data_IF_595876732141
#
_entry.id   IF_595876732141
#
_cell.length_a   1.000
_cell.length_b   1.000
_cell.length_c   1.000
_cell.angle_alpha   90.00
_cell.angle_beta   90.00
_cell.angle_gamma   90.00
#
_symmetry.space_group_name_H-M   'P 1'
#
loop_
_entity.id
_entity.type
_entity.pdbx_description
1 polymer ?
#
# COMPACT_ATOMS: atom_id res chain seq x y z
N UNK A 1 54.48 -28.81 -3.25
CA UNK A 1 53.19 -28.23 -3.17
C UNK A 1 52.52 -27.72 -2.00
N UNK A 2 53.47 -27.59 -0.79
CA UNK A 2 53.05 -27.15 0.53
C UNK A 2 53.22 -25.52 0.64
N UNK A 3 54.08 -24.74 -0.61
CA UNK A 3 53.92 -23.12 -0.23
C UNK A 3 52.62 -22.36 -1.02
N UNK A 4 51.85 -23.03 -1.97
CA UNK A 4 50.91 -22.07 -2.71
C UNK A 4 49.88 -22.22 -1.26
N UNK A 5 49.57 -23.22 -0.77
CA UNK A 5 48.34 -23.20 0.18
C UNK A 5 48.45 -22.35 1.60
N UNK A 6 49.46 -22.03 1.44
CA UNK A 6 50.14 -21.20 3.03
C UNK A 6 49.50 -19.24 2.54
N UNK A 7 49.74 -18.78 1.28
CA UNK A 7 49.56 -17.32 0.37
C UNK A 7 48.14 -17.43 0.17
N UNK A 8 47.06 -17.91 -0.28
CA UNK A 8 45.39 -18.05 0.01
C UNK A 8 44.91 -17.67 1.22
N UNK A 9 45.59 -18.17 2.39
CA UNK A 9 45.11 -17.97 3.66
C UNK A 9 45.24 -16.98 4.35
N UNK A 10 46.75 -16.73 3.95
CA UNK A 10 46.91 -15.16 4.29
C UNK A 10 46.11 -13.73 3.65
N UNK A 11 45.90 -14.10 2.38
CA UNK A 11 44.98 -13.12 2.06
C UNK A 11 43.59 -12.98 2.07
N UNK A 12 43.13 -13.98 2.72
CA UNK A 12 41.56 -14.14 3.34
C UNK A 12 41.42 -13.04 4.62
N UNK A 13 42.31 -13.47 5.19
CA UNK A 13 42.75 -12.75 6.61
C UNK A 13 43.02 -10.83 5.94
N UNK A 14 43.42 -10.45 5.27
CA UNK A 14 43.45 -8.95 5.05
C UNK A 14 42.36 -8.37 4.87
N UNK A 15 40.83 -9.78 4.57
CA UNK A 15 39.75 -8.78 4.10
C UNK A 15 38.80 -8.57 5.05
N UNK A 16 39.09 -9.50 6.15
CA UNK A 16 39.04 -9.26 7.40
C UNK A 16 38.68 -8.34 8.74
N UNK A 17 39.72 -7.46 8.63
CA UNK A 17 39.88 -6.51 9.36
C UNK A 17 40.19 -5.11 8.98
N UNK A 18 39.26 -4.57 8.37
CA UNK A 18 39.18 -3.29 7.71
C UNK A 18 36.94 -2.76 8.25
N UNK A 19 36.32 -3.04 9.19
CA UNK A 19 35.64 -2.33 9.39
C UNK A 19 35.27 -1.62 10.92
N UNK A 20 36.62 -0.52 10.40
CA UNK A 20 36.68 0.43 11.48
C UNK A 20 35.10 1.25 11.89
N UNK A 21 34.48 1.30 12.84
CA UNK A 21 33.07 1.96 13.04
C UNK A 21 33.08 3.52 12.40
N UNK A 22 31.88 3.82 12.12
CA UNK A 22 31.56 5.48 12.12
C UNK A 22 29.81 5.93 12.35
N UNK A 23 29.92 6.09 12.86
CA UNK A 23 29.11 6.97 14.12
C UNK A 23 27.85 7.42 13.43
N UNK A 24 27.02 7.00 14.06
CA UNK A 24 25.15 7.21 14.40
C UNK A 24 24.81 8.79 14.48
N UNK A 25 23.94 8.60 13.20
CA UNK A 25 23.73 9.87 12.55
C UNK A 25 22.23 9.91 13.07
N UNK A 26 22.07 11.07 13.88
CA UNK A 26 20.57 11.12 14.42
C UNK A 26 19.73 11.69 13.28
N UNK A 27 18.61 11.13 13.04
CA UNK A 27 17.77 11.77 12.37
C UNK A 27 17.34 12.73 12.90
N UNK A 28 17.56 14.11 12.66
CA UNK A 28 17.13 15.52 12.55
C UNK A 28 15.82 15.64 11.95
N UNK A 29 14.60 15.38 12.62
CA UNK A 29 13.43 15.34 11.88
C UNK A 29 13.06 17.06 11.57
N UNK A 30 12.83 17.49 10.05
CA UNK A 30 13.14 19.05 9.40
C UNK A 30 11.73 19.14 9.33
N UNK A 31 10.95 20.13 10.13
CA UNK A 31 9.86 20.63 9.83
C UNK A 31 9.44 21.52 8.13
N UNK A 32 8.40 21.47 7.73
CA UNK A 32 8.32 22.31 6.53
C UNK A 32 7.64 23.63 6.71
N UNK A 33 8.55 24.54 6.20
CA UNK A 33 8.35 26.01 6.51
C UNK A 33 7.37 26.11 5.47
N UNK A 34 5.99 27.13 5.85
CA UNK A 34 4.69 27.83 5.05
C UNK A 34 5.79 28.40 4.19
N UNK A 35 5.88 28.09 2.88
CA UNK A 35 6.18 29.75 1.94
C UNK A 35 4.79 29.85 1.01
N UNK A 36 4.01 30.98 1.54
CA UNK A 36 3.35 31.68 1.05
C UNK A 36 3.96 32.39 -0.69
N UNK A 37 2.95 32.50 -1.55
CA UNK A 37 3.00 33.16 -2.66
C UNK A 37 2.31 33.85 -2.85
N UNK A 38 2.46 34.95 -2.78
CA UNK A 38 1.50 36.30 -3.21
C UNK A 38 1.60 36.08 -5.41
N UNK A 39 0.58 36.36 -5.72
CA UNK A 39 0.45 36.44 -6.65
C UNK A 39 -0.50 37.84 -7.17
N UNK A 40 0.63 38.79 -7.79
CA UNK A 40 0.56 40.52 -8.51
C UNK A 40 -0.15 39.91 -10.07
N UNK A 41 -1.46 40.52 -9.92
CA UNK A 41 -2.08 40.54 -11.40
C UNK A 41 -1.02 41.85 -11.83
N UNK A 42 -1.20 41.85 -13.39
CA UNK A 42 -1.25 43.07 -14.33
C UNK A 42 -2.66 42.98 -14.92
N UNK A 43 -3.96 44.49 -14.85
CA UNK A 43 -4.39 44.94 -15.45
C UNK A 43 -4.00 45.31 -16.89
N UNK A 44 -4.31 44.59 -18.41
CA UNK A 44 -4.63 44.87 -19.59
C UNK A 44 -5.12 44.65 -20.61
N UNK A 45 -5.66 45.82 -20.68
CA UNK A 45 -7.40 45.86 -21.22
C UNK A 45 -6.80 45.57 -23.10
N UNK A 46 -8.24 44.23 -23.73
CA UNK A 46 -7.59 44.50 -25.28
C UNK A 46 -9.29 44.47 -25.46
N UNK A 47 -9.52 45.63 -26.31
CA UNK A 47 -11.05 45.35 -27.19
C UNK A 47 -10.71 44.69 -27.85
N UNK A 48 -11.96 43.23 -28.22
CA UNK A 48 -12.03 42.73 -29.36
C UNK A 48 -13.60 42.80 -29.81
N UNK A 49 -13.45 42.62 -31.37
CA UNK A 49 -14.01 42.76 -32.18
C UNK A 49 -15.62 42.27 -31.82
N UNK A 50 -16.44 42.74 -31.68
CA UNK A 50 -17.98 42.31 -32.09
C UNK A 50 -18.02 41.78 -33.50
N UNK A 51 -18.21 40.51 -33.04
CA UNK A 51 -19.19 39.62 -34.12
C UNK A 51 -20.05 39.08 -33.65
N UNK A 52 -21.31 39.60 -34.96
CA UNK A 52 -22.97 39.59 -34.42
C UNK A 52 -23.40 37.76 -34.49
N UNK A 53 -24.15 37.73 -33.55
CA UNK A 53 -24.33 36.18 -33.27
C UNK A 53 -25.48 35.30 -34.14
N UNK A 54 -25.12 34.32 -34.56
CA UNK A 54 -26.39 33.97 -35.31
C UNK A 54 -27.58 33.31 -34.56
N UNK A 55 -29.12 33.53 -34.75
CA UNK A 55 -30.19 33.09 -33.88
C UNK A 55 -30.06 31.70 -33.15
N UNK A 56 -30.43 31.89 -31.93
CA UNK A 56 -30.20 30.79 -31.14
C UNK A 56 -31.60 30.02 -31.50
N UNK A 57 -31.16 28.76 -31.70
CA UNK A 57 -32.37 27.70 -32.21
C UNK A 57 -32.52 26.87 -30.38
N UNK A 58 -34.07 27.53 -30.56
CA UNK A 58 -34.57 26.71 -29.24
C UNK A 58 -34.37 25.78 -28.79
N UNK A 59 -34.03 25.75 -27.92
CA UNK A 59 -33.60 24.48 -26.91
C UNK A 59 -35.04 24.25 -25.91
N UNK A 60 -35.49 23.52 -26.70
CA UNK A 60 -36.59 22.80 -26.18
C UNK A 60 -36.86 21.23 -25.63
N UNK A 61 -36.26 20.44 -24.28
CA UNK A 61 -36.88 19.52 -24.34
C UNK A 61 -35.30 18.78 -24.11
N UNK A 62 -34.53 18.82 -22.97
CA UNK A 62 -34.05 18.17 -22.05
C UNK A 62 -34.38 18.10 -20.77
N UNK A 63 -34.91 16.65 -20.37
CA UNK A 63 -35.15 16.75 -19.08
C UNK A 63 -34.21 17.03 -18.44
N UNK A 64 -34.95 18.00 -17.08
CA UNK A 64 -33.40 18.46 -16.35
C UNK A 64 -33.14 17.20 -15.17
N UNK A 65 -32.22 16.29 -15.74
CA UNK A 65 -31.48 15.75 -14.64
C UNK A 65 -30.69 16.67 -13.55
N UNK A 66 -31.50 16.77 -12.47
CA UNK A 66 -31.56 17.39 -11.36
C UNK A 66 -29.92 16.79 -10.98
N UNK A 67 -29.36 17.45 -11.14
CA UNK A 67 -27.65 17.46 -10.69
C UNK A 67 -27.97 17.22 -9.58
N UNK A 68 -27.87 16.54 -8.52
CA UNK A 68 -27.77 15.92 -7.18
C UNK A 68 -26.43 16.88 -6.86
N UNK A 69 -26.79 17.68 -5.87
CA UNK A 69 -25.64 18.45 -5.40
C UNK A 69 -24.50 17.71 -4.50
N UNK A 70 -23.48 17.83 -4.81
CA UNK A 70 -22.29 17.21 -4.48
C UNK A 70 -22.05 16.69 -3.03
N UNK A 71 -22.52 15.72 -2.40
CA UNK A 71 -22.73 15.36 -0.95
C UNK A 71 -21.27 16.57 -0.43
N UNK A 72 -20.75 17.10 0.79
CA UNK A 72 -19.69 17.22 1.18
C UNK A 72 -18.82 16.49 1.27
N UNK A 73 -17.74 16.25 1.29
CA UNK A 73 -17.15 14.88 1.64
C UNK A 73 -15.60 15.49 2.51
N UNK A 74 -15.40 15.59 3.58
CA UNK A 74 -14.18 15.99 4.49
C UNK A 74 -13.35 14.55 4.61
N UNK A 75 -12.62 15.01 4.69
CA UNK A 75 -11.11 13.06 4.37
C UNK A 75 -9.75 13.98 5.54
N UNK A 76 -9.60 13.19 6.18
CA UNK A 76 -8.14 13.21 6.65
C UNK A 76 -7.36 11.85 7.11
N UNK A 77 -6.45 12.29 7.27
CA UNK A 77 -4.76 11.21 7.44
C UNK A 77 -4.45 10.44 8.41
N UNK A 78 -5.15 11.01 9.84
CA UNK A 78 -4.40 10.66 11.08
C UNK A 78 -5.71 10.24 11.88
N UNK A 79 -6.09 9.25 12.69
CA UNK A 79 -6.51 8.94 13.66
C UNK A 79 -6.19 9.50 14.75
N UNK A 80 -6.58 9.62 15.88
CA UNK A 80 -6.62 9.38 17.35
C UNK A 80 -7.13 8.47 18.56
N UNK A 81 -6.48 7.30 17.99
CA UNK A 81 -7.63 5.91 18.95
C UNK A 81 -6.76 5.87 20.29
N UNK A 82 -7.86 5.94 21.60
CA UNK A 82 -7.71 6.11 22.86
C UNK A 82 -6.44 7.49 23.16
N UNK A 83 -5.87 7.97 22.39
CA UNK A 83 -4.69 9.23 23.24
C UNK A 83 -3.80 8.58 22.34
N UNK A 84 -3.74 7.54 21.02
CA UNK A 84 -2.41 7.45 20.38
C UNK A 84 -2.57 7.62 18.71
N UNK A 85 -1.18 8.41 18.27
CA UNK A 85 -1.93 9.08 17.20
C UNK A 85 -1.19 8.00 16.04
N UNK A 86 -2.21 7.63 14.92
CA UNK A 86 -2.00 6.00 14.25
C UNK A 86 -2.52 6.98 12.68
N UNK A 87 -1.32 6.57 11.85
CA UNK A 87 -1.32 7.02 10.62
C UNK A 87 -2.61 6.29 9.85
N UNK A 88 -3.71 6.83 9.60
CA UNK A 88 -5.25 6.31 9.03
C UNK A 88 -6.23 7.25 8.48
N UNK A 89 -6.31 7.07 7.11
CA UNK A 89 -7.16 7.56 6.34
C UNK A 89 -8.93 7.63 6.77
N UNK A 90 -9.57 8.48 6.99
CA UNK A 90 -10.64 8.17 7.58
C UNK A 90 -11.40 9.52 6.21
N UNK A 91 -12.83 9.57 6.49
CA UNK A 91 -13.66 10.27 5.65
C UNK A 91 -14.96 10.00 6.19
N UNK A 92 -15.84 11.42 5.80
CA UNK A 92 -16.96 11.65 6.53
C UNK A 92 -17.76 12.28 5.09
N UNK A 93 -19.39 11.75 5.16
CA UNK A 93 -20.50 11.88 4.14
C UNK A 93 -21.17 11.94 4.80
N UNK A 94 -22.52 12.74 4.28
CA UNK A 94 -23.47 13.49 5.56
C UNK A 94 -23.66 12.67 6.95
N UNK A 95 -22.83 13.40 7.60
CA UNK A 95 -22.81 12.94 8.66
C UNK A 95 -22.19 11.31 9.00
N UNK A 96 -21.91 10.86 8.01
CA UNK A 96 -21.40 9.12 8.79
C UNK A 96 -20.01 8.86 8.25
N UNK A 97 -19.11 8.45 9.50
CA UNK A 97 -17.87 8.33 9.39
C UNK A 97 -17.60 6.99 8.71
N UNK A 98 -16.74 7.01 7.84
CA UNK A 98 -15.57 5.99 7.54
C UNK A 98 -14.03 5.60 7.53
N UNK A 99 -13.47 4.78 7.60
CA UNK A 99 -12.30 4.56 8.02
C UNK A 99 -12.18 3.79 6.85
N UNK A 100 -10.78 3.83 6.08
CA UNK A 100 -10.49 3.16 5.07
C UNK A 100 -10.13 1.64 5.16
N UNK A 101 -10.12 0.92 4.23
CA UNK A 101 -10.72 -0.42 4.62
C UNK A 101 -9.10 -1.23 5.44
N UNK A 102 -7.90 -0.36 4.55
CA UNK A 102 -6.59 -0.49 5.45
C UNK A 102 -6.35 0.25 7.18
N UNK A 103 -7.17 1.03 7.57
CA UNK A 103 -7.35 1.34 8.37
C UNK A 103 -8.12 0.49 9.57
N UNK A 104 -9.04 0.13 8.91
CA UNK A 104 -9.81 -0.95 10.06
C UNK A 104 -8.74 -2.03 10.09
N UNK A 105 -8.28 -2.56 9.14
CA UNK A 105 -7.45 -4.06 9.50
C UNK A 105 -6.40 -3.30 10.55
N UNK A 106 -5.74 -2.12 10.31
CA UNK A 106 -4.56 -2.13 10.90
C UNK A 106 -4.81 -1.54 12.47
N UNK A 107 -5.51 -0.66 12.48
CA UNK A 107 -5.76 -0.09 13.77
C UNK A 107 -6.81 -0.46 14.46
N UNK A 108 -8.02 -1.08 14.11
CA UNK A 108 -8.75 -1.25 14.64
C UNK A 108 -8.66 -2.93 15.38
N UNK A 109 -8.13 -3.30 14.17
CA UNK A 109 -8.54 -4.79 13.92
C UNK A 109 -9.79 -6.07 13.82
N UNK A 110 -10.32 -4.94 13.04
CA UNK A 110 -11.50 -5.87 12.30
C UNK A 110 -10.91 -7.00 10.99
N UNK A 111 -11.81 -7.70 10.29
CA UNK A 111 -11.58 -8.60 9.68
C UNK A 111 -12.31 -8.59 8.75
N UNK A 112 -11.42 -7.97 7.44
CA UNK A 112 -12.75 -8.25 6.36
C UNK A 112 -13.23 -9.56 5.32
N UNK A 113 -14.44 -10.01 5.49
CA UNK A 113 -15.09 -11.24 4.89
C UNK A 113 -14.58 -11.08 3.03
N UNK A 114 -15.32 -11.89 2.69
CA UNK A 114 -15.57 -11.90 1.59
C UNK A 114 -16.83 -11.70 1.01
N UNK A 115 -16.81 -10.76 -0.33
CA UNK A 115 -17.67 -10.05 -0.50
C UNK A 115 -18.45 -10.31 -1.95
N UNK A 116 -19.27 -10.07 -2.40
CA UNK A 116 -19.88 -10.02 -3.87
C UNK A 116 -19.99 -8.71 -4.21
N UNK A 117 -20.38 -7.71 -3.24
CA UNK A 117 -21.16 -6.53 -3.98
C UNK A 117 -20.44 -5.58 -3.48
N UNK A 118 -19.73 -4.41 -3.98
CA UNK A 118 -18.46 -3.43 -3.75
C UNK A 118 -19.20 -2.78 -2.61
N UNK A 119 -20.83 -2.28 -2.78
CA UNK A 119 -21.23 -1.17 -1.83
C UNK A 119 -21.06 -1.84 -0.51
N UNK A 120 -21.12 -2.70 0.20
CA UNK A 120 -21.16 -3.33 1.04
C UNK A 120 -20.16 -4.44 1.74
N UNK A 121 -19.33 -4.49 2.06
CA UNK A 121 -18.57 -5.27 2.99
C UNK A 121 -18.63 -6.20 4.47
N UNK A 122 -18.69 -6.82 4.43
CA UNK A 122 -18.65 -8.13 5.65
C UNK A 122 -17.72 -8.27 6.42
N UNK A 123 -17.72 -7.82 7.50
CA UNK A 123 -17.07 -7.74 8.28
C UNK A 123 -16.12 -8.55 10.29
N UNK A 124 -15.71 -9.08 10.26
CA UNK A 124 -15.82 -10.01 11.85
C UNK A 124 -14.71 -9.01 12.87
N UNK A 125 -15.90 -8.88 13.97
CA UNK A 125 -15.16 -8.11 14.71
C UNK A 125 -15.85 -8.50 16.20
N UNK A 126 -15.40 -9.16 16.86
CA UNK A 126 -16.26 -9.44 18.08
C UNK A 126 -17.46 -10.22 17.44
N UNK A 127 -17.86 -10.78 16.42
CA UNK A 127 -19.25 -11.19 15.69
C UNK A 127 -18.78 -12.81 15.15
N UNK A 128 -20.01 -13.07 14.74
CA UNK A 128 -19.69 -14.42 14.63
C UNK A 128 -19.97 -14.58 12.79
N UNK A 129 -18.96 -15.02 12.17
CA UNK A 129 -19.01 -14.51 10.80
C UNK A 129 -19.60 -15.31 9.93
N UNK A 130 -20.31 -16.24 10.10
CA UNK A 130 -21.05 -17.22 9.38
C UNK A 130 -22.76 -17.29 9.41
N UNK A 131 -23.06 -16.62 10.80
CA UNK A 131 -24.24 -16.28 10.99
C UNK A 131 -24.54 -14.85 11.25
N UNK A 132 -23.66 -13.91 11.90
CA UNK A 132 -24.39 -12.68 12.48
C UNK A 132 -23.13 -11.77 12.09
N UNK A 133 -22.43 -11.61 10.32
CA UNK A 133 -21.67 -10.89 10.10
C UNK A 133 -21.46 -9.25 10.45
N UNK A 134 -20.93 -8.41 10.58
CA UNK A 134 -21.10 -6.80 10.56
C UNK A 134 -21.13 -6.56 8.98
N UNK A 135 -22.10 -6.02 8.53
CA UNK A 135 -22.35 -5.48 7.35
C UNK A 135 -22.38 -3.76 6.60
N UNK A 136 -20.93 -3.62 6.86
CA UNK A 136 -20.88 -2.29 6.41
C UNK A 136 -21.01 -1.42 5.38
N UNK A 137 -21.89 -0.53 4.80
CA UNK A 137 -21.73 0.51 3.66
C UNK A 137 -20.29 0.56 3.63
N UNK A 138 -20.15 0.69 2.08
CA UNK A 138 -18.83 1.73 1.67
C UNK A 138 -19.07 2.74 0.41
N UNK A 139 -18.42 3.24 0.44
CA UNK A 139 -17.89 4.22 -0.74
C UNK A 139 -16.69 5.00 -0.73
N UNK A 140 -16.54 4.97 -2.40
CA UNK A 140 -14.81 5.00 -2.86
C UNK A 140 -14.85 6.75 -2.74
N UNK A 141 -13.70 7.02 -2.86
CA UNK A 141 -13.26 8.28 -3.21
C UNK A 141 -11.81 7.85 -4.59
N UNK A 142 -11.24 8.85 -4.83
CA UNK A 142 -10.24 8.91 -5.79
C UNK A 142 -9.29 7.78 -5.77
N UNK A 143 -8.82 7.24 -4.00
CA UNK A 143 -7.64 6.65 -3.86
C UNK A 143 -8.48 5.83 -2.82
N UNK A 144 -9.16 6.00 -2.11
CA UNK A 144 -9.42 4.98 -0.89
C UNK A 144 -10.93 4.48 -0.82
N UNK A 145 -10.80 3.35 -0.49
CA UNK A 145 -12.08 2.84 0.09
C UNK A 145 -12.50 3.12 1.03
N UNK A 146 -13.66 3.36 1.72
CA UNK A 146 -14.20 3.89 2.75
C UNK A 146 -15.53 2.71 3.19
N UNK A 147 -15.15 2.82 4.84
CA UNK A 147 -16.31 1.57 5.20
C UNK A 147 -16.84 2.01 6.11
N UNK A 148 -18.16 2.24 6.24
CA UNK A 148 -19.31 2.92 7.40
C UNK A 148 -19.03 2.57 8.74
N UNK A 149 -18.12 3.25 9.72
CA UNK A 149 -18.28 2.84 11.65
C UNK A 149 -19.21 3.34 12.22
N UNK A 150 -20.69 3.97 11.19
CA UNK A 150 -21.30 5.19 12.23
C UNK A 150 -22.14 3.83 13.05
N UNK A 151 -22.90 3.19 12.37
CA UNK A 151 -24.21 2.24 13.47
C UNK A 151 -23.13 1.18 14.34
N UNK A 152 -21.79 0.89 13.64
CA UNK A 152 -21.63 -0.16 13.94
C UNK A 152 -20.57 0.70 15.62
N UNK A 153 -20.18 1.96 15.66
CA UNK A 153 -18.99 2.91 16.59
C UNK A 153 -19.92 3.22 17.60
N UNK A 154 -21.52 3.68 17.26
CA UNK A 154 -22.74 3.81 17.95
C UNK A 154 -23.11 2.43 19.21
N UNK A 155 -23.35 1.63 18.47
CA UNK A 155 -23.41 0.30 18.83
C UNK A 155 -22.34 -0.36 20.25
N UNK A 156 -21.25 -0.03 19.57
CA UNK A 156 -19.39 -0.37 20.44
C UNK A 156 -19.44 0.68 21.23
N UNK A 157 -20.26 1.50 21.60
CA UNK A 157 -20.04 2.67 22.36
C UNK A 157 -19.16 3.18 22.65
N UNK A 158 -18.43 3.69 21.12
CA UNK A 158 -17.69 4.35 20.62
C UNK A 158 -18.17 6.02 20.44
N UNK A 159 -17.07 6.88 21.09
CA UNK A 159 -17.26 8.69 20.79
C UNK A 159 -15.95 8.63 19.99
N UNK A 160 -16.81 9.18 18.20
CA UNK A 160 -16.84 9.34 17.51
C UNK A 160 -16.22 10.83 16.75
N UNK A 161 -14.83 11.69 16.49
CA UNK A 161 -15.29 13.10 16.44
C UNK A 161 -14.50 13.72 15.35
N UNK A 162 -14.45 13.87 14.29
CA UNK A 162 -13.25 14.41 13.47
C UNK A 162 -13.14 15.92 13.73
N UNK A 163 -11.76 16.34 13.95
CA UNK A 163 -10.97 17.63 14.26
C UNK A 163 -9.86 17.65 13.35
N UNK A 164 -10.78 18.56 12.14
CA UNK A 164 -9.67 18.88 10.84
C UNK A 164 -9.10 17.44 10.55
N UNK A 165 -7.27 17.53 9.64
CA UNK A 165 -7.16 15.80 9.82
C UNK A 165 -6.94 14.88 10.33
N UNK A 166 -7.30 14.89 11.87
CA UNK A 166 -7.63 13.72 12.80
C UNK A 166 -9.27 13.69 12.55
N UNK A 167 -9.12 12.18 13.41
CA UNK A 167 -10.83 11.62 13.60
C UNK A 167 -10.08 10.89 15.28
N UNK A 168 -10.86 11.61 16.26
CA UNK A 168 -10.86 11.10 17.67
C UNK A 168 -11.66 9.81 17.66
N UNK A 169 -11.35 9.01 18.16
CA UNK A 169 -11.62 7.66 18.39
C UNK A 169 -11.60 7.41 19.76
N UNK A 170 -12.64 7.39 21.02
CA UNK A 170 -12.30 6.84 22.32
C UNK A 170 -13.41 5.42 22.35
N UNK A 171 -12.54 4.42 22.67
CA UNK A 171 -13.62 3.62 22.85
C UNK A 171 -13.62 2.86 24.06
N UNK A 172 -14.92 2.38 24.52
CA UNK A 172 -14.61 1.51 26.19
C UNK A 172 -13.95 1.16 26.68
N UNK A 173 -13.55 1.44 27.62
CA UNK A 173 -12.31 0.46 28.83
C UNK A 173 -12.38 -0.71 28.64
N UNK A 174 -11.45 -1.80 28.16
CA UNK A 174 -11.45 -3.23 28.00
C UNK A 174 -10.32 -3.68 28.86
N UNK A 175 -11.02 -5.19 29.32
CA UNK A 175 -10.26 -5.78 30.63
C UNK A 175 -9.53 -7.21 30.10
N UNK A 176 -8.57 -7.10 30.09
CA UNK A 176 -7.76 -8.77 29.61
C UNK A 176 -8.04 -9.59 31.20
N UNK A 177 -8.84 -10.58 31.16
CA UNK A 177 -9.53 -11.48 32.13
C UNK A 177 -8.68 -12.79 31.92
N UNK A 178 -8.35 -12.86 31.24
CA UNK A 178 -7.30 -14.72 31.32
C UNK A 178 -6.46 -14.67 30.14
N UNK A 179 -5.09 -14.93 30.46
CA UNK A 179 -4.60 -15.32 29.34
C UNK A 179 -4.00 -16.86 29.06
N UNK A 180 -4.35 -17.70 27.51
CA UNK A 180 -4.19 -18.84 27.73
C UNK A 180 -3.85 -19.39 26.75
N UNK A 181 -2.46 -20.26 26.39
CA UNK A 181 -1.78 -20.59 25.37
C UNK A 181 -2.25 -22.51 25.71
N UNK A 182 -1.99 -22.91 24.41
CA UNK A 182 -2.49 -24.09 23.79
C UNK A 182 -1.49 -24.57 22.53
N UNK A 183 -0.95 -25.98 22.86
CA UNK A 183 -0.29 -26.31 21.64
C UNK A 183 -1.26 -27.06 20.59
N UNK A 184 -1.59 -27.11 19.00
CA UNK A 184 -2.28 -27.16 18.12
C UNK A 184 -1.15 -28.03 17.10
N UNK A 185 -2.15 -28.92 16.86
CA UNK A 185 -1.35 -30.35 15.42
C UNK A 185 -1.12 -29.35 14.33
N UNK A 186 -0.93 -28.01 13.96
CA UNK A 186 -0.64 -27.10 13.29
C UNK A 186 0.28 -26.15 13.64
N UNK A 187 0.46 -25.83 14.82
CA UNK A 187 1.17 -24.95 15.70
C UNK A 187 0.95 -24.52 16.57
N UNK A 188 0.70 -23.06 17.54
CA UNK A 188 0.23 -22.90 18.50
C UNK A 188 -0.97 -21.94 18.93
N UNK A 189 -1.72 -21.90 19.64
CA UNK A 189 -2.67 -21.05 20.03
C UNK A 189 -2.70 -20.03 20.97
N UNK A 190 -2.45 -18.90 21.25
CA UNK A 190 -2.84 -18.20 22.26
C UNK A 190 -4.01 -17.64 22.18
N UNK A 191 -5.03 -17.59 23.67
CA UNK A 191 -6.10 -17.02 23.76
C UNK A 191 -6.18 -15.76 24.95
N UNK A 192 -6.65 -14.51 24.76
CA UNK A 192 -6.91 -13.42 25.42
C UNK A 192 -8.46 -13.59 25.97
N UNK A 193 -8.79 -13.59 26.92
CA UNK A 193 -10.18 -13.73 27.30
C UNK A 193 -10.56 -11.88 27.70
N UNK A 194 -11.46 -11.37 27.29
CA UNK A 194 -11.91 -9.82 27.11
C UNK A 194 -13.37 -9.91 27.68
N UNK A 195 -13.25 -8.79 28.76
CA UNK A 195 -14.45 -8.73 29.20
C UNK A 195 -15.86 -7.91 28.07
N UNK A 196 -14.95 -6.95 27.20
CA UNK A 196 -15.83 -6.42 26.26
C UNK A 196 -14.70 -6.71 24.76
N UNK A 197 -15.68 -6.27 23.30
CA UNK A 197 -14.69 -6.04 22.10
C UNK A 197 -14.19 -4.93 22.51
N UNK A 198 -13.12 -4.75 21.76
CA UNK A 198 -11.69 -3.35 21.61
C UNK A 198 -10.98 -3.83 20.71
N UNK A 199 -10.71 -2.64 20.08
CA UNK A 199 -9.36 -2.47 19.38
C UNK A 199 -8.05 -3.34 19.90
N UNK A 200 -7.42 -4.09 19.10
CA UNK A 200 -5.95 -4.42 18.62
C UNK A 200 -5.61 -4.45 17.32
N UNK A 201 -3.81 -4.26 17.25
CA UNK A 201 -2.47 -4.50 16.25
C UNK A 201 -1.87 -5.20 16.59
N UNK A 202 -1.51 -5.41 15.41
CA UNK A 202 -0.48 -6.49 15.35
C UNK A 202 0.71 -6.12 14.75
N UNK A 203 1.94 -5.91 14.66
CA UNK A 203 3.02 -5.50 14.10
C UNK A 203 4.20 -7.01 14.06
N UNK A 204 4.44 -7.19 13.31
CA UNK A 204 5.51 -8.16 12.74
C UNK A 204 7.25 -7.01 12.93
N UNK A 205 8.01 -7.82 13.46
CA UNK A 205 9.42 -7.21 13.57
C UNK A 205 9.99 -8.50 13.66
N UNK A 206 10.68 -8.68 12.40
CA UNK A 206 12.05 -9.90 11.75
C UNK A 206 11.67 -11.57 12.85
N UNK A 207 11.72 -12.04 13.82
CA UNK A 207 11.34 -13.05 14.35
C UNK A 207 10.32 -12.33 15.92
N UNK A 208 10.10 -11.56 15.50
CA UNK A 208 8.88 -11.01 16.75
C UNK A 208 7.76 -10.76 16.30
N UNK A 209 6.43 -11.07 17.02
CA UNK A 209 5.11 -10.78 16.20
C UNK A 209 5.01 -10.08 17.54
N UNK A 210 4.43 -8.71 18.01
CA UNK A 210 3.68 -7.92 18.86
C UNK A 210 2.34 -7.61 18.89
N UNK A 211 1.41 -7.99 19.11
CA UNK A 211 -0.22 -7.85 19.24
C UNK A 211 -0.42 -6.70 20.65
N UNK A 212 -0.75 -6.09 20.32
CA UNK A 212 -1.20 -4.54 21.16
C UNK A 212 -2.44 -4.81 21.55
N UNK A 213 -3.13 -4.76 22.41
CA UNK A 213 -4.72 -4.92 22.71
C UNK A 213 -4.70 -3.69 23.62
N UNK A 214 -6.42 -2.84 23.34
CA UNK A 214 -6.37 -1.82 23.98
C UNK A 214 -7.68 -2.27 25.23
N UNK A 215 -7.03 -3.54 26.23
CA UNK A 215 -7.77 -3.94 26.95
C UNK A 215 -6.42 -3.97 28.45
N UNK A 216 -6.75 -3.44 29.40
CA UNK A 216 -5.58 -3.13 30.64
C UNK A 216 -5.90 -4.62 30.76
N UNK A 217 -4.46 -5.09 31.74
CA UNK A 217 -4.83 -6.66 32.05
C UNK A 217 -4.33 -6.39 33.43
N UNK A 218 -4.45 -7.01 34.71
CA UNK A 218 -3.80 -7.17 35.38
C UNK A 218 -2.40 -7.16 36.15
N UNK A 219 -1.68 -6.73 36.47
CA UNK A 219 -0.06 -6.74 36.74
C UNK A 219 -0.11 -8.17 37.29
N UNK A 220 -0.61 -8.51 38.29
CA UNK A 220 -0.64 -9.79 39.37
C UNK A 220 -0.73 -10.90 38.03
N UNK A 221 -1.82 -10.62 37.02
CA UNK A 221 -2.49 -11.61 36.16
C UNK A 221 -1.27 -12.16 35.19
N UNK A 222 -0.35 -10.81 34.77
CA UNK A 222 0.21 -11.01 33.76
C UNK A 222 1.40 -11.54 34.25
N UNK A 223 2.12 -11.00 35.31
CA UNK A 223 3.31 -11.39 36.09
C UNK A 223 3.49 -13.22 36.43
N UNK A 224 1.51 -13.60 36.97
CA UNK A 224 1.40 -15.32 36.91
C UNK A 224 1.78 -15.70 35.86
N UNK A 225 1.60 -15.19 34.47
CA UNK A 225 1.34 -15.84 33.27
C UNK A 225 2.55 -16.59 32.91
N UNK A 226 2.73 -17.76 33.09
CA UNK A 226 4.06 -18.37 32.42
C UNK A 226 3.54 -19.15 31.66
N UNK A 227 4.33 -18.80 30.61
CA UNK A 227 4.56 -19.40 28.96
C UNK A 227 5.25 -21.07 28.97
N UNK A 228 4.36 -21.95 28.61
CA UNK A 228 4.81 -23.31 28.26
C UNK A 228 5.45 -22.93 27.12
N UNK A 229 6.27 -24.10 26.52
CA UNK A 229 6.97 -24.44 25.81
C UNK A 229 5.98 -24.93 24.45
N UNK A 230 6.07 -24.05 23.23
CA UNK A 230 4.95 -24.29 22.39
C UNK A 230 5.90 -25.10 21.27
N UNK A 231 4.60 -25.48 19.84
CA UNK A 231 5.70 -26.32 19.03
C UNK A 231 6.07 -25.33 17.93
N UNK A 232 6.11 -23.62 18.11
CA UNK A 232 6.83 -22.82 17.15
C UNK A 232 7.04 -21.65 17.95
N UNK A 233 6.45 -21.78 18.87
CA UNK A 233 7.35 -20.44 19.84
C UNK A 233 8.77 -20.43 20.48
N UNK A 234 9.39 -19.56 20.13
CA UNK A 234 10.65 -19.58 20.64
C UNK A 234 10.64 -18.53 22.23
N UNK A 235 9.69 -17.63 22.48
CA UNK A 235 9.15 -16.87 23.03
C UNK A 235 7.66 -16.68 23.64
N UNK A 236 7.22 -16.40 24.29
CA UNK A 236 6.00 -15.98 24.83
C UNK A 236 5.74 -15.00 26.01
N UNK A 237 5.39 -13.98 25.72
CA UNK A 237 5.34 -12.73 27.50
C UNK A 237 4.32 -11.87 27.10
N UNK A 238 3.86 -11.50 28.03
CA UNK A 238 2.48 -10.61 28.45
C UNK A 238 2.90 -9.65 29.03
N UNK A 239 2.41 -8.32 29.14
CA UNK A 239 3.27 -7.31 29.53
C UNK A 239 1.70 -6.02 29.93
N UNK A 240 1.63 -5.55 30.82
CA UNK A 240 1.01 -4.67 31.43
C UNK A 240 1.51 -2.88 30.64
N UNK A 241 0.85 -2.64 30.09
CA UNK A 241 1.08 -1.10 29.58
C UNK A 241 -0.43 -0.28 29.88
N UNK A 242 -0.31 0.14 31.16
CA UNK A 242 -1.41 1.01 31.32
C UNK A 242 -2.40 0.69 31.01
N UNK A 243 -3.57 1.20 29.97
CA UNK A 243 -4.81 0.71 29.41
C UNK A 243 -4.18 -0.04 28.07
N UNK A 244 -3.38 0.00 27.97
CA UNK A 244 -3.16 -1.56 27.15
C UNK A 244 -2.86 -2.77 27.59
N UNK A 245 -2.82 -4.23 26.93
CA UNK A 245 -2.01 -5.30 27.09
C UNK A 245 -0.74 -5.20 25.87
N UNK A 246 0.22 -5.71 26.40
CA UNK A 246 1.02 -6.11 25.24
C UNK A 246 1.59 -7.66 25.23
N UNK A 247 1.40 -8.14 23.98
CA UNK A 247 1.71 -9.67 23.89
C UNK A 247 2.97 -9.99 23.07
N UNK A 248 4.08 -10.86 23.47
CA UNK A 248 5.27 -10.87 22.45
C UNK A 248 5.50 -11.77 22.21
N UNK A 249 5.63 -12.51 21.18
CA UNK A 249 5.51 -13.82 20.20
C UNK A 249 6.73 -13.84 19.82
N UNK A 250 8.18 -14.68 20.44
CA UNK A 250 9.28 -14.76 19.71
C UNK A 250 8.31 -16.81 18.59
N UNK A 251 8.64 -16.27 17.72
CA UNK A 251 8.45 -17.09 16.44
C UNK A 251 10.26 -17.16 15.40
N UNK A 252 10.18 -18.60 14.95
CA UNK A 252 11.15 -18.66 13.71
C UNK A 252 10.94 -17.59 12.53
N UNK A 253 12.75 -17.45 11.53
CA UNK A 253 11.72 -16.14 10.79
C UNK A 253 10.87 -17.10 9.70
N UNK A 254 10.32 -15.38 9.32
CA UNK A 254 8.82 -15.78 8.28
C UNK A 254 7.52 -16.44 8.55
N UNK A 255 7.53 -16.67 10.12
CA UNK A 255 6.16 -16.88 10.66
C UNK A 255 5.30 -15.97 10.70
N UNK A 256 3.91 -15.56 10.19
CA UNK A 256 3.00 -14.62 10.67
C UNK A 256 1.64 -15.15 11.33
N UNK A 257 1.52 -14.52 12.69
CA UNK A 257 0.47 -14.68 13.16
C UNK A 257 -1.11 -14.92 12.02
N UNK A 258 -2.04 -15.52 12.13
CA UNK A 258 -3.81 -15.40 12.10
C UNK A 258 -4.09 -14.90 13.46
N UNK A 259 -4.90 -13.41 13.37
CA UNK A 259 -5.22 -13.16 14.68
C UNK A 259 -6.74 -12.45 14.23
N UNK A 260 -7.91 -13.05 15.29
CA UNK A 260 -9.19 -12.64 14.36
C UNK A 260 -10.01 -13.16 16.26
N UNK A 261 -11.10 -12.67 16.08
CA UNK A 261 -12.48 -11.89 17.38
C UNK A 261 -13.49 -13.43 17.58
N UNK A 262 -13.32 -13.50 18.34
CA UNK A 262 -15.04 -14.43 18.92
C UNK A 262 -15.57 -13.46 19.71
N UNK A 263 -17.33 -13.49 19.66
CA UNK A 263 -18.20 -13.03 20.59
C UNK A 263 -17.99 -14.47 21.66
N UNK A 264 -18.96 -14.35 22.73
CA UNK A 264 -19.83 -15.16 23.47
C UNK A 264 -18.78 -15.93 24.17
N UNK A 265 -17.64 -16.02 25.12
CA UNK A 265 -17.60 -14.33 25.57
C UNK A 265 -16.50 -13.85 24.56
N UNK A 266 -16.33 -12.31 25.06
CA UNK A 266 -14.83 -12.01 23.90
C UNK A 266 -13.71 -12.09 24.05
N UNK A 267 -13.03 -12.89 22.69
CA UNK A 267 -12.12 -13.06 22.94
C UNK A 267 -11.13 -12.73 21.69
N UNK A 268 -9.76 -12.54 21.89
CA UNK A 268 -8.62 -12.24 20.94
C UNK A 268 -7.90 -13.80 20.75
N UNK A 269 -8.08 -14.02 19.62
CA UNK A 269 -6.88 -15.37 19.22
C UNK A 269 -5.88 -15.08 17.91
N UNK A 270 -5.07 -15.65 19.07
CA UNK A 270 -3.69 -15.67 18.11
C UNK A 270 -2.71 -17.21 17.49
N UNK A 271 -2.87 -16.98 16.48
CA UNK A 271 -2.74 -18.77 15.79
C UNK A 271 -1.08 -18.44 15.01
N UNK A 272 -0.56 -19.61 15.75
CA UNK A 272 0.85 -19.24 15.21
C UNK A 272 1.16 -20.27 14.63
N UNK A 273 1.49 -20.36 12.82
CA UNK A 273 1.23 -21.37 12.64
C UNK A 273 1.72 -21.43 10.80
N UNK A 274 2.13 -22.22 10.20
CA UNK A 274 3.15 -22.18 8.78
C UNK A 274 1.95 -21.53 7.78
N UNK A 275 0.99 -22.33 7.89
CA UNK A 275 -0.39 -21.85 6.57
C UNK A 275 -1.24 -20.76 7.40
N UNK A 276 -0.57 -19.48 6.83
CA UNK A 276 -0.96 -18.04 7.16
C UNK A 276 -2.17 -17.56 6.72
N UNK A 277 -2.19 -17.52 5.35
CA UNK A 277 -2.88 -17.45 4.60
C UNK A 277 -4.10 -17.23 4.53
N UNK A 278 -5.22 -16.98 4.79
CA UNK A 278 -6.45 -16.51 4.69
C UNK A 278 -6.91 -16.16 3.52
N UNK A 279 -7.88 -17.11 3.04
CA UNK A 279 -8.18 -17.09 1.74
C UNK A 279 -9.65 -15.29 1.65
N UNK A 280 -9.36 -14.76 0.79
CA UNK A 280 -10.20 -13.45 0.82
C UNK A 280 -10.67 -13.62 -1.00
N UNK A 281 -11.95 -13.28 -0.84
CA UNK A 281 -12.52 -12.70 -2.87
C UNK A 281 -13.75 -11.55 -1.85
N UNK A 282 -12.91 -10.86 -2.44
CA UNK A 282 -13.79 -9.48 -2.07
C UNK A 282 -13.96 -8.38 -3.67
N UNK A 283 -15.23 -8.49 -3.60
CA UNK A 283 -15.46 -7.19 -4.56
C UNK A 283 -15.24 -5.57 -4.10
N UNK A 284 -14.01 -5.22 -4.51
CA UNK A 284 -13.58 -4.04 -3.67
C UNK A 284 -14.14 -2.81 -4.29
N UNK A 285 -14.38 -2.97 -5.67
CA UNK A 285 -14.63 -1.55 -6.42
C UNK A 285 -15.64 -2.00 -7.28
N UNK A 286 -16.52 -1.65 -8.45
CA UNK A 286 -16.95 -1.59 -9.66
C UNK A 286 -15.86 -2.50 -10.69
N UNK A 287 -15.37 -3.59 -11.31
CA UNK A 287 -14.85 -3.60 -11.80
C UNK A 287 -13.40 -3.89 -11.11
N UNK A 288 -13.09 -3.97 -10.05
CA UNK A 288 -11.98 -4.34 -9.23
C UNK A 288 -12.40 -5.48 -8.13
N UNK A 289 -11.73 -6.94 -8.06
CA UNK A 289 -11.66 -7.59 -7.21
C UNK A 289 -10.49 -8.02 -6.38
N UNK A 290 -10.37 -8.06 -5.18
CA UNK A 290 -9.07 -7.96 -4.81
C UNK A 290 -9.49 -10.09 -4.14
N UNK A 291 -8.36 -10.74 -4.44
CA UNK A 291 -8.34 -11.96 -4.47
C UNK A 291 -7.17 -12.45 -3.45
N UNK A 292 -7.05 -13.18 -2.85
CA UNK A 292 -5.89 -13.66 -1.61
C UNK A 292 -6.21 -15.31 -1.05
N UNK A 293 -5.17 -16.10 -1.52
CA UNK A 293 -5.39 -17.66 -1.80
C UNK A 293 -4.12 -18.45 -2.38
N UNK A 294 -4.22 -19.65 -1.51
CA UNK A 294 -2.82 -20.58 -1.38
C UNK A 294 -3.28 -21.48 -2.81
N UNK A 295 -2.45 -21.29 -3.67
CA UNK A 295 -2.06 -21.82 -5.22
C UNK A 295 -1.70 -23.20 -4.90
N UNK A 296 -2.05 -24.86 -5.13
CA UNK A 296 -1.33 -25.83 -5.03
C UNK A 296 -0.97 -25.73 -6.65
N UNK A 297 0.64 -26.73 -6.29
CA UNK A 297 0.99 -27.08 -7.49
C UNK A 297 1.90 -28.54 -7.48
N UNK A 298 2.28 -28.86 -8.60
CA UNK A 298 2.98 -30.55 -8.22
C UNK A 298 4.29 -29.87 -7.32
N UNK A 299 4.53 -28.59 -7.29
CA UNK A 299 6.11 -28.02 -6.73
C UNK A 299 5.72 -27.56 -5.66
N UNK A 300 4.48 -27.60 -5.32
CA UNK A 300 4.28 -27.09 -3.69
C UNK A 300 3.06 -26.46 -3.53
N UNK A 301 2.91 -25.31 -2.38
CA UNK A 301 1.60 -24.08 -2.44
C UNK A 301 2.16 -23.13 -2.14
N UNK A 302 1.79 -22.26 -2.70
CA UNK A 302 2.13 -20.72 -2.86
C UNK A 302 1.25 -19.66 -2.27
N UNK A 303 1.42 -18.89 -1.19
CA UNK A 303 0.36 -17.92 -1.68
C UNK A 303 0.19 -16.77 -2.47
N UNK A 304 -0.68 -16.58 -3.18
CA UNK A 304 -0.75 -15.55 -3.79
C UNK A 304 -2.46 -14.36 -3.49
N UNK A 305 -1.32 -13.05 -3.49
CA UNK A 305 -2.52 -12.02 -4.27
C UNK A 305 -2.71 -11.20 -5.37
N UNK A 306 -3.71 -10.97 -5.83
CA UNK A 306 -4.29 -10.70 -6.61
C UNK A 306 -5.44 -9.44 -6.62
N UNK A 307 -5.11 -8.76 -7.27
CA UNK A 307 -6.16 -7.53 -7.72
C UNK A 307 -6.65 -7.50 -9.27
N UNK A 308 -7.62 -7.95 -8.89
CA UNK A 308 -8.33 -8.51 -10.63
C UNK A 308 -9.13 -7.41 -11.26
N UNK A 309 -8.60 -6.49 -12.06
CA UNK A 309 -9.10 -5.13 -13.10
C UNK A 309 -10.03 -5.34 -14.13
N UNK A 310 -11.23 -5.21 -14.24
CA UNK A 310 -11.67 -5.06 -16.02
C UNK A 310 -11.83 -3.56 -16.07
N UNK A 311 -10.61 -3.64 -17.44
CA UNK A 311 -10.05 -2.56 -17.69
C UNK A 311 -10.91 -2.08 -18.82
N UNK A 312 -12.93 -2.48 -18.87
CA UNK A 312 -13.62 -2.04 -19.83
C UNK A 312 -14.96 -1.14 -18.63
N UNK A 313 -14.62 -1.47 -17.26
CA UNK A 313 -15.48 -0.49 -16.42
C UNK A 313 -15.21 0.92 -16.26
N UNK A 314 -16.25 1.40 -16.53
CA UNK A 314 -16.13 2.99 -16.27
C UNK A 314 -15.83 3.61 -15.30
N UNK A 315 -14.57 4.71 -15.03
CA UNK A 315 -14.14 4.74 -13.82
C UNK A 315 -12.85 4.28 -13.53
N UNK A 316 -12.45 3.18 -14.39
CA UNK A 316 -10.95 2.30 -13.77
C UNK A 316 -10.38 2.04 -14.86
N UNK A 317 -8.97 2.95 -14.72
CA UNK A 317 -7.87 2.81 -16.20
C UNK A 317 -6.75 2.26 -15.17
N UNK A 318 -6.00 1.63 -15.67
CA UNK A 318 -4.58 1.10 -16.04
C UNK A 318 -3.18 2.08 -16.27
N UNK A 319 -2.65 2.69 -15.77
CA UNK A 319 -1.59 3.47 -15.64
C UNK A 319 -0.16 2.75 -15.74
N UNK A 320 0.99 3.37 -16.39
CA UNK A 320 2.23 3.14 -15.62
C UNK A 320 2.48 4.00 -15.01
N UNK A 321 3.19 3.89 -13.91
CA UNK A 321 3.88 4.91 -13.15
C UNK A 321 5.15 4.69 -12.32
N UNK A 322 5.73 5.76 -12.08
CA UNK A 322 7.10 5.62 -11.93
C UNK A 322 7.79 6.65 -10.93
N UNK A 323 8.92 6.53 -10.28
CA UNK A 323 9.23 7.14 -9.23
C UNK A 323 9.14 9.04 -8.88
N UNK A 324 9.43 9.70 -10.08
CA UNK A 324 9.53 11.24 -10.30
C UNK A 324 8.80 11.42 -11.77
N UNK A 325 7.47 11.85 -11.61
CA UNK A 325 6.89 12.35 -13.19
C UNK A 325 7.74 13.19 -14.17
N UNK A 326 9.15 14.41 -12.96
CA UNK A 326 9.67 15.05 -14.31
C UNK A 326 10.65 14.41 -14.52
N UNK A 327 10.69 13.04 -14.16
CA UNK A 327 12.26 12.59 -14.39
C UNK A 327 12.23 11.01 -14.83
N UNK A 328 12.84 10.32 -15.28
CA UNK A 328 12.25 8.59 -15.74
C UNK A 328 13.76 8.29 -14.82
N UNK A 329 14.60 9.29 -14.02
CA UNK A 329 15.59 8.62 -13.19
C UNK A 329 15.16 8.38 -12.02
N UNK A 330 15.24 7.75 -11.20
CA UNK A 330 15.08 7.06 -9.56
C UNK A 330 14.46 5.72 -9.08
N UNK A 331 14.17 5.83 -8.05
CA UNK A 331 13.30 4.47 -7.24
C UNK A 331 13.19 4.90 -6.35
N UNK A 332 11.52 4.48 -6.02
CA UNK A 332 10.81 5.25 -4.98
C UNK A 332 10.27 3.39 -4.45
N UNK A 333 9.76 3.34 -2.75
CA UNK A 333 9.06 2.48 -2.41
C UNK A 333 7.80 2.82 -3.28
N UNK A 334 6.73 1.64 -3.82
CA UNK A 334 5.88 1.16 -4.55
C UNK A 334 4.76 1.99 -3.93
N UNK A 335 4.81 1.99 -2.20
CA UNK A 335 3.53 2.41 -1.66
C UNK A 335 3.32 4.43 -1.63
N UNK A 336 4.72 4.69 -1.94
CA UNK A 336 5.31 6.28 -1.86
C UNK A 336 4.42 6.35 -3.39
N UNK A 337 5.02 5.59 -4.31
CA UNK A 337 4.39 5.69 -5.57
C UNK A 337 3.04 5.64 -6.10
N UNK A 338 2.43 4.78 -5.25
CA UNK A 338 0.73 4.67 -5.38
C UNK A 338 0.63 6.10 -5.02
N UNK A 339 0.56 6.33 -3.79
CA UNK A 339 0.45 7.69 -3.64
C UNK A 339 0.69 9.29 -4.14
N UNK A 340 1.63 8.88 -4.59
CA UNK A 340 1.58 10.19 -5.31
C UNK A 340 0.71 10.23 -6.62
N UNK A 341 1.09 9.01 -7.26
CA UNK A 341 0.47 8.96 -8.89
C UNK A 341 -1.23 9.13 -8.40
N UNK A 342 -1.42 9.14 -6.93
CA UNK A 342 -3.23 8.92 -6.62
C UNK A 342 -4.00 7.27 -7.08
N UNK A 343 -3.07 6.35 -6.99
CA UNK A 343 -3.36 5.26 -7.71
C UNK A 343 -4.14 4.00 -6.42
N UNK A 344 -5.16 3.73 -6.50
CA UNK A 344 -5.85 2.65 -5.56
C UNK A 344 -4.80 1.17 -5.71
N UNK A 345 -4.14 0.98 -6.15
CA UNK A 345 -3.65 -0.20 -6.09
C UNK A 345 -2.49 -0.21 -7.30
N UNK A 346 -1.23 -0.52 -6.80
CA UNK A 346 -0.33 -1.03 -7.62
C UNK A 346 0.59 -2.36 -7.59
N UNK A 347 1.29 -2.80 -8.72
CA UNK A 347 2.10 -4.18 -8.62
C UNK A 347 3.37 -3.30 -9.39
N UNK A 348 4.64 -3.69 -8.63
CA UNK A 348 5.98 -3.55 -9.31
C UNK A 348 6.27 -4.00 -10.65
N UNK A 349 6.71 -3.17 -11.67
CA UNK A 349 6.38 -3.44 -13.00
C UNK A 349 8.17 -3.71 -13.71
N UNK A 350 8.42 -2.49 -14.51
CA UNK A 350 10.09 -2.72 -15.00
C UNK A 350 10.77 -2.98 -14.27
N UNK A 351 11.65 -3.43 -15.25
CA UNK A 351 13.43 -3.59 -14.53
C UNK A 351 14.29 -2.44 -14.50
N UNK A 352 15.11 -2.40 -13.69
CA UNK A 352 15.63 -1.15 -13.35
C UNK A 352 17.18 -1.27 -12.69
N UNK A 353 18.09 -0.43 -13.21
CA UNK A 353 19.50 -0.98 -12.33
C UNK A 353 19.06 0.09 -11.05
N UNK A 354 19.68 -0.62 -9.91
CA UNK A 354 19.46 -0.29 -8.51
C UNK A 354 20.60 0.77 -8.15
N UNK A 355 21.90 0.53 -9.33
CA UNK A 355 22.94 1.02 -8.99
C UNK A 355 22.98 2.84 -9.01
N UNK A 356 22.26 2.48 -10.66
CA UNK A 356 22.29 4.33 -10.75
C UNK A 356 20.90 4.76 -11.41
N UNK A 357 19.80 4.01 -10.63
CA UNK A 357 18.36 4.18 -10.70
C UNK A 357 17.73 4.34 -11.74
N UNK A 358 18.43 3.65 -13.32
CA UNK A 358 18.00 4.00 -14.64
C UNK A 358 17.22 3.25 -15.21
N UNK A 359 15.80 3.45 -15.70
CA UNK A 359 14.74 2.37 -15.84
C UNK A 359 15.97 1.19 -17.34
N UNK A 360 15.13 -0.22 -17.20
CA UNK A 360 15.76 -1.44 -18.53
C UNK A 360 14.54 -1.69 -19.14
N UNK A 361 13.71 -1.23 -19.79
CA UNK A 361 12.65 -1.34 -20.81
C UNK A 361 11.72 -0.57 -20.74
N UNK A 362 10.66 -1.11 -22.04
CA UNK A 362 9.71 -0.45 -22.46
C UNK A 362 8.79 0.57 -20.88
N UNK A 363 8.99 1.61 -21.10
CA UNK A 363 7.84 2.46 -19.80
C UNK A 363 7.23 3.49 -21.02
N UNK A 364 5.66 3.89 -21.35
CA UNK A 364 5.05 4.42 -22.21
C UNK A 364 4.12 5.03 -21.73
N UNK A 365 3.38 6.11 -21.69
CA UNK A 365 2.04 6.57 -21.02
C UNK A 365 2.11 7.95 -22.55
N UNK A 366 0.30 7.65 -22.56
CA UNK A 366 0.24 9.26 -23.39
C UNK A 366 0.55 9.05 -24.59
N UNK A 367 0.51 8.70 -25.64
CA UNK A 367 1.72 7.79 -26.68
C UNK A 367 2.99 8.55 -26.45
N UNK A 368 3.67 8.96 -25.09
CA UNK A 368 5.43 9.48 -25.01
C UNK A 368 5.99 8.10 -23.94
N UNK A 369 7.07 7.84 -24.65
CA UNK A 369 8.22 7.06 -24.13
C UNK A 369 9.09 7.85 -23.18
N UNK A 370 8.53 7.20 -22.03
CA UNK A 370 9.46 7.57 -20.46
C UNK A 370 10.78 6.83 -20.91
N UNK A 371 10.67 5.17 -21.11
CA UNK A 371 11.82 4.53 -21.38
C UNK A 371 11.61 3.65 -22.60
N UNK A 372 12.56 3.53 -23.61
CA UNK A 372 12.62 2.26 -24.50
C UNK A 372 12.29 0.74 -24.49
N UNK A 373 11.93 0.24 -24.65
CA UNK A 373 12.29 -1.07 -25.10
C UNK A 373 13.93 -1.98 -24.96
N UNK A 374 14.13 -2.90 -24.71
CA UNK A 374 15.31 -3.49 -24.72
C UNK A 374 15.46 -5.05 -24.56
N UNK A 375 16.36 -5.57 -25.83
CA UNK A 375 16.62 -6.69 -26.08
C UNK A 375 15.31 -8.04 -26.48
N UNK A 376 14.22 -7.21 -27.56
CA UNK A 376 13.06 -7.51 -27.28
C UNK A 376 12.36 -8.65 -26.55
N UNK A 377 12.40 -7.94 -25.41
CA UNK A 377 11.56 -8.25 -24.25
C UNK A 377 10.53 -8.17 -23.95
N UNK A 378 9.19 -9.06 -23.37
CA UNK A 378 7.69 -9.26 -23.21
C UNK A 378 7.89 -7.91 -22.44
N UNK A 379 6.36 -7.40 -23.50
CA UNK A 379 5.96 -6.21 -22.86
C UNK A 379 4.06 -6.31 -22.86
N UNK A 380 3.66 -5.21 -22.27
CA UNK A 380 2.37 -5.05 -22.24
C UNK A 380 1.77 -3.94 -22.61
N UNK A 381 1.15 -3.93 -23.80
CA UNK A 381 0.28 -2.65 -23.94
C UNK A 381 -1.15 -2.67 -23.39
N UNK A 382 -2.04 -1.62 -23.69
CA UNK A 382 -3.18 -1.68 -23.32
C UNK A 382 -3.63 -0.45 -24.24
N UNK A 383 -5.33 0.18 -24.48
CA UNK A 383 -5.47 0.95 -24.83
C UNK A 383 -7.29 0.45 -25.40
N UNK A 384 -8.10 1.46 -24.93
CA UNK A 384 -9.53 1.57 -25.49
C UNK A 384 -10.23 0.07 -25.34
N UNK A 385 -9.77 -0.43 -23.79
CA UNK A 385 -10.24 -1.40 -23.48
C UNK A 385 -9.27 -3.07 -23.88
N UNK A 386 -8.86 -3.09 -24.80
CA UNK A 386 -7.77 -3.94 -25.56
C UNK A 386 -6.43 -4.03 -24.73
N UNK A 387 -6.03 -5.57 -24.43
CA UNK A 387 -4.74 -5.39 -24.10
C UNK A 387 -3.88 -6.82 -25.12
N UNK A 388 -2.61 -6.42 -24.84
CA UNK A 388 -1.35 -7.20 -25.82
C UNK A 388 -0.83 -7.20 -24.81
N UNK A 389 -0.19 -9.20 -24.84
CA UNK A 389 1.25 -9.12 -24.44
C UNK A 389 1.78 -9.52 -25.46
N UNK A 390 3.13 -9.74 -25.77
CA UNK A 390 4.02 -9.77 -26.56
C UNK A 390 5.36 -9.46 -26.39
N UNK A 391 6.58 -10.27 -27.12
CA UNK A 391 8.04 -9.81 -27.45
C UNK A 391 8.09 -7.85 -27.88
N UNK A 392 8.20 -7.09 -27.43
CA UNK A 392 8.27 -5.68 -28.15
C UNK A 392 9.52 -5.10 -28.30
N UNK A 393 9.84 -4.77 -29.95
CA UNK A 393 10.85 -3.71 -30.41
C UNK A 393 10.18 -2.62 -30.91
N UNK A 394 10.91 -1.53 -30.77
CA UNK A 394 11.05 -0.35 -31.39
C UNK A 394 12.16 -0.09 -32.21
N UNK A 395 11.61 0.34 -33.39
CA UNK A 395 12.91 0.52 -34.93
C UNK A 395 12.39 2.08 -34.85
N UNK A 396 13.69 2.95 -34.74
CA UNK A 396 13.39 4.48 -35.14
C UNK A 396 14.57 4.89 -35.29
N UNK A 397 14.73 5.73 -36.69
CA UNK A 397 16.14 6.40 -37.67
C UNK A 397 15.72 7.63 -37.64
N UNK A 398 17.32 8.41 -37.83
CA UNK A 398 17.34 9.49 -38.09
C UNK A 398 17.91 9.78 -39.38
N UNK A 399 16.91 10.36 -40.07
CA UNK A 399 17.13 10.90 -41.68
C UNK A 399 17.68 12.14 -41.62
N UNK A 400 19.09 12.26 -42.15
CA UNK A 400 19.90 13.52 -42.60
C UNK A 400 19.53 13.73 -43.30
N UNK A 401 20.00 15.50 -44.02
CA UNK A 401 19.66 16.66 -44.66
C UNK A 401 19.90 15.43 -46.50
N UNK A 402 21.17 14.99 -46.23
CA UNK A 402 21.58 14.34 -46.96
C UNK A 402 21.28 12.56 -47.80
N UNK A 403 19.47 12.55 -46.90
CA UNK A 403 19.07 11.38 -47.15
C UNK A 403 19.82 9.89 -46.56
N UNK A 404 21.18 10.27 -45.65
CA UNK A 404 21.19 8.84 -44.89
C UNK A 404 20.55 8.66 -44.02
N UNK A 405 19.92 7.39 -43.37
CA UNK A 405 19.55 6.66 -42.09
C UNK A 405 20.52 6.44 -41.21
N UNK A 406 20.08 6.91 -39.56
CA UNK A 406 21.19 6.18 -38.99
C UNK A 406 19.94 5.92 -37.90
N UNK A 407 20.10 4.26 -37.54
CA UNK A 407 19.08 3.55 -36.77
C UNK A 407 19.68 4.27 -34.91
N UNK A 408 18.65 4.76 -34.44
CA UNK A 408 18.60 5.24 -33.10
C UNK A 408 18.44 3.29 -32.40
N UNK A 409 19.08 2.73 -31.57
CA UNK A 409 19.39 1.70 -31.17
C UNK A 409 18.48 1.61 -29.43
N UNK A 410 18.66 2.62 -29.28
CA UNK A 410 18.10 3.05 -27.37
C UNK A 410 17.43 4.57 -27.48
N UNK A 411 16.34 4.45 -26.75
CA UNK A 411 15.23 5.55 -26.14
C UNK A 411 15.54 5.77 -25.34
N UNK A 412 15.49 6.70 -24.28
CA UNK A 412 16.17 7.09 -22.74
C UNK A 412 16.08 5.60 -21.86
N UNK A 413 17.08 5.07 -22.01
CA UNK A 413 17.66 3.63 -22.05
C UNK A 413 18.63 3.90 -20.93
N UNK A 414 18.91 3.02 -19.68
CA UNK A 414 20.25 3.21 -19.06
C UNK A 414 20.94 1.66 -19.60
N UNK A 415 19.89 1.03 -20.47
CA UNK A 415 20.75 -0.08 -21.27
C UNK A 415 22.26 0.59 -22.65
N UNK A 416 23.09 0.59 -22.08
CA UNK A 416 24.27 0.96 -22.80
C UNK A 416 24.91 -0.12 -24.07
N UNK A 417 25.30 -0.04 -24.93
CA UNK A 417 25.66 -0.80 -26.04
C UNK A 417 25.98 0.51 -27.18
N UNK A 418 26.98 -0.36 -28.33
CA UNK A 418 27.61 0.30 -28.91
C UNK A 418 26.60 1.00 -30.24
N UNK A 419 26.38 2.05 -30.65
CA UNK A 419 25.63 2.72 -31.43
C UNK A 419 25.25 4.29 -30.92
N UNK A 420 23.98 4.50 -31.70
CA UNK A 420 23.13 5.36 -31.41
C UNK A 420 22.12 5.49 -30.58
N UNK A 421 22.03 6.28 -29.63
CA UNK A 421 20.73 6.47 -28.42
C UNK A 421 20.15 8.01 -28.55
N UNK A 422 19.44 7.97 -28.22
CA UNK A 422 18.23 9.07 -28.02
C UNK A 422 17.55 9.52 -26.77
N UNK A 423 18.08 10.69 -26.42
CA UNK A 423 17.58 11.12 -25.24
C UNK A 423 16.25 12.08 -25.24
N UNK A 424 15.51 12.16 -24.48
CA UNK A 424 14.53 13.26 -24.85
C UNK A 424 14.07 13.80 -23.65
N UNK A 425 13.17 14.77 -23.63
CA UNK A 425 13.01 15.79 -22.09
C UNK A 425 12.00 14.68 -21.18
N UNK A 426 11.85 13.83 -21.85
CA UNK A 426 10.95 12.67 -20.91
C UNK A 426 12.03 11.81 -19.90
N UNK A 427 13.12 11.90 -20.54
CA UNK A 427 13.98 11.05 -19.69
C UNK A 427 14.63 12.13 -18.28
N UNK A 428 15.15 13.56 -18.63
CA UNK A 428 14.97 14.28 -17.29
C UNK A 428 14.91 15.72 -17.99
N UNK A 429 14.62 16.56 -17.32
CA UNK A 429 15.27 18.08 -17.53
C UNK A 429 15.92 18.77 -16.73
N UNK A 430 16.97 19.38 -16.67
CA UNK A 430 17.81 19.46 -18.49
C UNK A 430 18.06 18.25 -18.14
N UNK A 431 18.20 17.72 -19.94
CA UNK A 431 18.94 16.35 -19.62
C UNK A 431 20.60 16.55 -19.65
N UNK A 432 20.62 15.79 -18.35
CA UNK A 432 22.30 15.56 -18.02
C UNK A 432 23.34 15.68 -19.34
N UNK A 433 24.16 16.60 -19.32
CA UNK A 433 25.31 16.20 -20.60
C UNK A 433 25.75 14.91 -19.82
N UNK A 434 25.30 13.65 -20.59
CA UNK A 434 25.98 12.44 -20.43
C UNK A 434 27.42 13.00 -21.13
N UNK A 435 28.35 13.25 -20.16
CA UNK A 435 29.96 13.23 -20.28
C UNK A 435 30.48 11.70 -20.94
N UNK A 436 30.97 11.65 -22.14
CA UNK A 436 31.38 10.32 -23.15
C UNK A 436 32.43 9.79 -21.90
N UNK A 437 31.98 8.59 -21.30
CA UNK A 437 32.04 7.60 -20.74
C UNK A 437 33.35 7.25 -22.04
N UNK A 438 34.55 7.74 -22.32
CA UNK A 438 35.72 6.83 -22.77
C UNK A 438 35.15 4.95 -22.61
N UNK A 439 35.70 5.43 -23.92
CA UNK A 439 35.80 3.35 -23.80
C UNK A 439 37.12 2.69 -23.31
#
# INVERSE_FOLDING_TARGET
>A
MARIHRERRQRQLRRQGDRSAKPSSKLLVALPLLALVYAFAPRGSAEALRMQAAPSIAQSWLPALTQAQPVPIVQGSQINLNGRSIPAFWSSRQQRIGLSDTALLQAIGVDLLNSQQPSTQPVQWFSQPSTEPLNLTTWLTSQYRYLDISDFAQRSGWQVQANGATLSIRTPAARVTAVRQGRQTWGDRIVLDLDRATPYQVSEQGSEIVVAIDGAIDPALAQSFVATPGNRLTSLHVESNGAQTIVRIGVPNNLRPRVWTLPNPNRLVIDVRPDNVIDRDIAWAPGIRWRQQTIRTARGQFPTIALIVDPRQPGVSLQPIWSNPASAVGTAPLISMAQRWQAIGAINAGYFNRNNQLPLGALRQNNRWVSGPILGRGAIGWGNGSLVIDRFALQESIATATGTQLPILTLNSGYVQAGVARFTADWARPIPRLLTTKF
#
